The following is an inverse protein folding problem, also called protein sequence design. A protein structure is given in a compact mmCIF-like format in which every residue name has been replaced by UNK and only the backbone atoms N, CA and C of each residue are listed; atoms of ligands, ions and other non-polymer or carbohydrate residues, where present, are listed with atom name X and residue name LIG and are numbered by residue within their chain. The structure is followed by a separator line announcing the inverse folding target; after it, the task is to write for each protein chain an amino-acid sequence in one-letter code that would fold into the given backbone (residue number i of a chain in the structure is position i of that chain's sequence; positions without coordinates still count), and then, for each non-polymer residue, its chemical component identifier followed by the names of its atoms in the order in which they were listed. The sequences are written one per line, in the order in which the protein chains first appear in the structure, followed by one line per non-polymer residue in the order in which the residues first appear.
data_IF_595694249406
#
_entry.id   IF_595694249406
#
_cell.length_a   1.000
_cell.length_b   1.000
_cell.length_c   1.000
_cell.angle_alpha   90.00
_cell.angle_beta   90.00
_cell.angle_gamma   90.00
#
_symmetry.space_group_name_H-M   'P 1'
#
loop_
_entity.id
_entity.type
_entity.pdbx_description
1 polymer ?
#
# COMPACT_ATOMS: atom_id res chain seq x y z
N UNK A 1 24.09 22.52 14.93
CA UNK A 1 22.97 22.29 15.53
C UNK A 1 22.70 20.63 15.55
N UNK A 2 22.35 20.40 16.63
CA UNK A 2 22.00 18.75 16.91
C UNK A 2 20.93 18.58 15.45
N UNK A 3 20.71 17.40 14.59
CA UNK A 3 19.68 17.01 14.27
C UNK A 3 18.62 16.50 15.43
N UNK A 4 17.58 16.48 15.15
CA UNK A 4 16.72 15.37 16.00
C UNK A 4 17.04 13.87 15.78
N UNK A 5 16.89 13.10 16.46
CA UNK A 5 16.76 11.58 16.20
C UNK A 5 15.08 11.23 15.55
N UNK A 6 15.76 10.28 14.78
CA UNK A 6 14.44 9.21 13.68
C UNK A 6 13.37 9.71 14.52
N UNK A 7 13.37 9.01 16.54
CA UNK A 7 12.00 8.97 16.90
C UNK A 7 11.75 9.74 17.21
N UNK A 8 12.31 11.36 17.74
CA UNK A 8 12.04 12.49 17.85
C UNK A 8 11.08 13.45 17.10
N UNK A 9 11.74 12.88 15.65
CA UNK A 9 11.12 13.54 14.45
C UNK A 9 9.83 12.76 14.06
N UNK A 10 9.78 11.48 14.61
CA UNK A 10 8.47 10.69 13.96
C UNK A 10 7.41 11.06 14.97
N UNK A 11 7.67 11.12 16.41
CA UNK A 11 6.60 11.97 17.70
C UNK A 11 6.67 12.89 16.74
N UNK A 12 6.99 13.71 16.33
CA UNK A 12 6.73 15.28 16.38
C UNK A 12 5.91 15.34 14.62
N UNK A 13 6.28 14.44 13.52
CA UNK A 13 5.14 14.40 12.75
C UNK A 13 3.53 13.58 13.29
N UNK A 14 3.91 12.35 14.28
CA UNK A 14 2.50 12.20 14.11
C UNK A 14 1.65 13.45 15.33
N UNK A 15 2.27 14.19 16.12
CA UNK A 15 1.82 15.34 16.98
C UNK A 15 1.01 16.42 15.84
N UNK A 16 2.03 16.35 14.96
CA UNK A 16 1.37 17.46 13.83
C UNK A 16 0.19 16.87 12.99
N UNK A 17 0.61 15.59 12.81
CA UNK A 17 -1.03 14.83 11.88
C UNK A 17 -2.07 15.22 12.66
N UNK A 18 -1.72 14.85 14.24
CA UNK A 18 -3.10 14.85 15.15
C UNK A 18 -3.67 15.87 15.30
N UNK A 19 -3.05 17.33 14.72
CA UNK A 19 -3.58 18.49 15.28
C UNK A 19 -4.14 19.07 14.27
N UNK A 20 -3.60 18.43 12.48
CA UNK A 20 -4.49 18.44 11.38
C UNK A 20 -5.84 18.15 11.48
N UNK A 21 -5.41 16.55 12.18
CA UNK A 21 -7.28 16.54 12.26
C UNK A 21 -7.86 16.62 13.03
N UNK A 22 -7.74 17.19 14.28
CA UNK A 22 -7.99 18.00 15.32
C UNK A 22 -9.14 19.08 14.82
N UNK A 23 -8.38 19.51 13.69
CA UNK A 23 -8.98 20.98 13.03
C UNK A 23 -9.74 20.80 11.96
N UNK A 24 -9.92 19.66 11.63
CA UNK A 24 -10.68 19.22 10.23
C UNK A 24 -12.16 20.08 10.08
N UNK A 25 -12.60 20.23 9.64
CA UNK A 25 -14.17 20.34 9.35
C UNK A 25 -14.94 18.78 8.52
N UNK A 26 -13.85 18.20 8.34
CA UNK A 26 -14.31 17.29 7.45
C UNK A 26 -12.87 16.14 7.19
N UNK A 27 -13.04 14.85 7.03
CA UNK A 27 -11.58 14.00 6.78
C UNK A 27 -12.32 12.76 5.70
N UNK A 28 -11.12 12.51 5.08
CA UNK A 28 -11.35 11.71 3.50
C UNK A 28 -10.54 10.84 3.98
N UNK A 29 -10.21 9.66 4.26
CA UNK A 29 -9.36 8.62 3.97
C UNK A 29 -9.01 7.68 3.07
N UNK A 30 -7.70 8.03 2.23
CA UNK A 30 -7.84 6.97 0.85
C UNK A 30 -7.32 6.06 1.38
N UNK A 31 -7.12 4.62 1.31
CA UNK A 31 -7.09 3.75 1.52
C UNK A 31 -6.30 2.76 0.55
N UNK A 32 -5.11 2.29 0.57
CA UNK A 32 -5.06 1.23 -0.61
C UNK A 32 -4.88 -0.14 0.00
N UNK A 33 -4.29 -1.20 -0.23
CA UNK A 33 -4.14 -2.71 -0.03
C UNK A 33 -2.81 -2.43 1.10
N UNK A 34 -2.08 -1.98 1.12
CA UNK A 34 -1.09 -1.92 2.31
C UNK A 34 -1.42 -2.04 3.87
N UNK A 35 -2.86 -1.06 3.41
CA UNK A 35 -4.11 -1.20 4.83
C UNK A 35 -3.79 -2.47 5.44
N UNK A 36 -4.09 -3.71 4.51
CA UNK A 36 -4.43 -5.09 5.18
C UNK A 36 -3.13 -5.89 5.33
N UNK A 37 -2.08 -5.63 4.91
CA UNK A 37 -0.85 -6.31 4.91
C UNK A 37 -0.86 -7.18 6.15
N UNK A 38 -0.60 -6.71 7.46
CA UNK A 38 -0.51 -6.85 8.90
C UNK A 38 -1.70 -8.23 9.07
N UNK A 39 -3.12 -7.89 8.20
CA UNK A 39 -4.05 -8.93 8.37
C UNK A 39 -3.50 -10.38 7.29
N UNK A 40 -2.35 -10.65 7.09
CA UNK A 40 -2.33 -11.42 5.95
C UNK A 40 -2.95 -11.21 4.67
N UNK A 41 -3.37 -10.31 4.11
CA UNK A 41 -3.62 -9.77 2.97
C UNK A 41 -2.40 -9.01 2.04
N UNK A 42 -2.16 -9.62 1.03
CA UNK A 42 -1.25 -9.24 -0.13
C UNK A 42 -1.05 -8.10 -0.38
N UNK A 43 -0.35 -7.08 -0.86
CA UNK A 43 -0.17 -5.67 -1.54
C UNK A 43 -0.16 -6.18 -2.82
N UNK A 44 -0.05 -5.38 -3.70
CA UNK A 44 -0.25 -5.68 -4.87
C UNK A 44 1.25 -5.20 -5.48
N UNK A 45 1.34 -4.43 -5.16
CA UNK A 45 2.98 -3.70 -5.30
C UNK A 45 4.55 -4.28 -5.19
N UNK A 46 4.39 -4.89 -3.56
CA UNK A 46 5.49 -6.10 -3.53
C UNK A 46 5.89 -6.90 -4.35
N UNK A 47 6.67 -6.88 -4.87
CA UNK A 47 7.16 -7.93 -5.88
C UNK A 47 6.87 -9.59 -5.36
N UNK A 48 7.25 -9.54 -4.10
CA UNK A 48 6.87 -10.92 -3.63
C UNK A 48 5.73 -11.42 -3.05
N UNK A 49 4.92 -9.85 -2.68
CA UNK A 49 3.54 -10.24 -1.78
C UNK A 49 2.25 -10.88 -3.01
N UNK A 50 2.72 -10.10 -4.14
CA UNK A 50 1.57 -10.94 -5.24
C UNK A 50 1.94 -12.32 -5.74
N UNK A 51 3.07 -12.60 -6.17
CA UNK A 51 3.08 -13.89 -6.46
C UNK A 51 2.84 -14.82 -5.48
N UNK A 52 3.32 -14.64 -4.20
CA UNK A 52 3.14 -15.62 -2.80
C UNK A 52 1.46 -15.84 -3.17
N UNK A 53 0.54 -14.79 -3.10
CA UNK A 53 -0.69 -15.04 -3.17
C UNK A 53 -1.59 -15.59 -4.92
N UNK A 54 -0.96 -15.22 -5.80
CA UNK A 54 -1.26 -15.76 -7.42
C UNK A 54 0.11 -16.49 -7.67
N UNK A 55 0.80 -17.40 -7.37
CA UNK A 55 1.88 -18.87 -7.89
C UNK A 55 1.46 -19.02 -9.33
N UNK A 56 0.41 -18.80 -9.93
CA UNK A 56 -0.06 -19.61 -11.22
C UNK A 56 0.79 -18.35 -12.01
N UNK A 57 0.88 -17.15 -11.56
CA UNK A 57 0.97 -15.45 -11.96
C UNK A 57 2.61 -15.71 -12.13
N UNK A 58 2.87 -15.97 -11.03
CA UNK A 58 4.46 -15.90 -11.10
C UNK A 58 5.04 -17.24 -12.04
N UNK A 59 4.63 -18.22 -11.99
CA UNK A 59 4.65 -19.36 -12.80
C UNK A 59 4.81 -18.43 -14.42
N UNK A 60 3.90 -17.98 -14.80
CA UNK A 60 3.89 -17.45 -15.78
C UNK A 60 4.67 -15.73 -16.07
N UNK A 61 5.63 -15.36 -15.06
CA UNK A 61 5.78 -14.41 -15.30
C UNK A 61 5.10 -13.16 -15.61
N UNK A 62 3.92 -13.24 -15.34
CA UNK A 62 2.66 -12.05 -15.27
C UNK A 62 3.04 -11.18 -13.58
N UNK A 63 3.14 -9.93 -14.36
CA UNK A 63 2.67 -8.89 -13.13
C UNK A 63 1.32 -8.52 -12.67
N UNK A 64 0.77 -8.03 -11.53
CA UNK A 64 -0.50 -7.11 -11.33
C UNK A 64 -1.21 -6.47 -12.15
N UNK A 65 -0.34 -5.58 -13.37
CA UNK A 65 -0.60 -4.83 -14.41
C UNK A 65 -0.95 -5.44 -15.35
N UNK A 66 0.07 -6.45 -15.62
CA UNK A 66 -0.65 -7.49 -17.15
C UNK A 66 -1.67 -8.15 -16.75
N UNK A 67 -2.27 -8.65 -15.91
CA UNK A 67 -3.80 -9.21 -15.58
C UNK A 67 -4.72 -8.34 -15.12
N UNK A 68 -4.75 -7.46 -14.62
CA UNK A 68 -5.55 -6.13 -13.80
C UNK A 68 -5.82 -4.96 -14.74
N UNK A 69 -6.28 -5.44 -16.27
CA UNK A 69 -6.67 -4.57 -16.91
C UNK A 69 -7.62 -5.27 -18.22
N UNK A 70 -9.08 -4.20 -18.29
CA UNK A 70 -9.87 -4.95 -19.27
C UNK A 70 -9.90 -5.88 -20.28
N UNK A 71 -8.48 -5.42 -21.13
CA UNK A 71 -7.48 -6.06 -22.22
C UNK A 71 -7.31 -7.79 -22.31
N UNK A 72 -6.96 -7.83 -21.19
CA UNK A 72 -6.42 -9.37 -20.40
C UNK A 72 -7.55 -10.16 -20.59
N UNK A 73 -8.66 -9.89 -20.56
CA UNK A 73 -10.16 -10.55 -20.15
C UNK A 73 -10.49 -10.94 -21.48
N UNK A 74 -10.23 -9.85 -22.44
CA UNK A 74 -10.48 -10.69 -23.43
C UNK A 74 -9.80 -11.56 -24.31
N UNK A 75 -8.22 -11.69 -24.14
CA UNK A 75 -6.99 -12.46 -24.79
C UNK A 75 -7.16 -14.10 -24.46
N UNK A 76 -7.25 -13.96 -23.07
CA UNK A 76 -6.92 -15.38 -22.41
C UNK A 76 -7.91 -14.88 -21.02
N UNK A 77 -8.85 -15.63 -21.29
CA UNK A 77 -10.09 -15.45 -20.45
C UNK A 77 -10.03 -17.03 -19.12
#
# INVERSE_FOLDING_TARGET
MPTATPDEALRAQIRHAAEIIDQADGLIIAAGAGMGVDSGLPDFRGPEGFWNAYPALGRAGLGFMDVANPRAFGRTP
#
